data_IF_320848143978
#
_entry.id   IF_320848143978
#
_cell.length_a   1.000
_cell.length_b   1.000
_cell.length_c   1.000
_cell.angle_alpha   90.00
_cell.angle_beta   90.00
_cell.angle_gamma   90.00
#
_symmetry.space_group_name_H-M   'P 1'
#
loop_
_entity.id
_entity.type
_entity.pdbx_description
1 polymer ?
#
# COMPACT_ATOMS: atom_id res chain seq x y z
N UNK A 1 -12.45 -26.35 -26.39
CA UNK A 1 -11.51 -25.62 -26.57
C UNK A 1 -12.20 -24.14 -26.08
N UNK A 2 -12.55 -24.00 -24.68
CA UNK A 2 -13.06 -23.10 -24.30
C UNK A 2 -12.13 -22.47 -23.69
N UNK A 3 -11.72 -21.29 -24.42
CA UNK A 3 -10.30 -20.18 -23.68
C UNK A 3 -11.10 -19.52 -22.11
N UNK A 4 -9.57 -19.45 -21.31
CA UNK A 4 -10.14 -18.86 -20.08
C UNK A 4 -10.21 -17.54 -20.25
N UNK A 5 -11.48 -17.62 -19.25
CA UNK A 5 -11.90 -15.64 -19.20
C UNK A 5 -11.12 -15.10 -18.40
N UNK A 6 -11.34 -14.04 -18.85
CA UNK A 6 -9.61 -13.01 -19.06
C UNK A 6 -10.43 -11.80 -17.66
N UNK A 7 -11.36 -11.92 -17.24
CA UNK A 7 -11.88 -11.36 -16.46
C UNK A 7 -12.49 -11.67 -14.74
N UNK A 8 -10.99 -11.68 -14.06
CA UNK A 8 -11.21 -12.46 -12.95
C UNK A 8 -10.26 -11.50 -11.70
N UNK A 9 -9.87 -11.42 -10.51
CA UNK A 9 -9.28 -10.99 -9.70
C UNK A 9 -7.50 -11.93 -9.83
N UNK A 10 -7.91 -13.20 -9.86
CA UNK A 10 -6.97 -14.26 -10.73
C UNK A 10 -6.05 -13.74 -11.99
N UNK A 11 -6.68 -13.20 -12.71
CA UNK A 11 -6.05 -12.43 -14.07
C UNK A 11 -4.89 -11.14 -13.27
N UNK A 12 -5.50 -10.25 -11.99
CA UNK A 12 -4.83 -9.35 -11.76
C UNK A 12 -3.31 -9.99 -10.54
N UNK A 13 -3.82 -10.68 -10.42
CA UNK A 13 -2.31 -11.93 -9.68
C UNK A 13 -1.38 -12.47 -10.52
N UNK A 14 -1.88 -12.94 -11.94
CA UNK A 14 -1.28 -13.10 -12.83
C UNK A 14 -0.19 -12.38 -13.38
N UNK A 15 -0.67 -11.25 -13.14
CA UNK A 15 -0.58 -10.07 -14.28
C UNK A 15 0.68 -9.70 -13.52
N UNK A 16 0.51 -9.55 -11.86
CA UNK A 16 1.54 -9.27 -10.92
C UNK A 16 2.51 -10.01 -11.13
N UNK A 17 2.87 -10.95 -10.94
CA UNK A 17 3.62 -11.85 -11.35
C UNK A 17 4.17 -12.31 -12.40
N UNK A 18 3.50 -11.84 -13.85
CA UNK A 18 4.12 -11.59 -15.00
C UNK A 18 5.04 -10.36 -14.68
N UNK A 19 4.63 -9.28 -14.39
CA UNK A 19 5.27 -7.91 -14.01
C UNK A 19 6.95 -8.23 -13.16
N UNK A 20 6.77 -9.02 -12.29
CA UNK A 20 8.12 -9.40 -11.11
C UNK A 20 8.87 -10.45 -12.05
N UNK A 21 8.46 -11.06 -13.28
CA UNK A 21 9.11 -12.27 -13.78
C UNK A 21 9.68 -11.60 -15.28
N UNK A 22 8.90 -10.72 -15.85
CA UNK A 22 9.65 -9.13 -16.47
C UNK A 22 10.79 -8.95 -15.86
N UNK A 23 10.58 -8.19 -14.90
CA UNK A 23 11.91 -7.38 -13.96
C UNK A 23 13.07 -8.39 -13.74
N UNK A 24 12.98 -9.56 -13.10
CA UNK A 24 14.10 -10.69 -13.16
C UNK A 24 14.72 -10.85 -14.67
N UNK A 25 13.65 -11.02 -15.94
CA UNK A 25 14.14 -11.03 -16.95
C UNK A 25 15.18 -9.78 -17.72
N UNK A 26 14.46 -8.72 -17.32
CA UNK A 26 15.48 -7.86 -18.01
C UNK A 26 16.40 -7.65 -17.08
N UNK A 27 16.45 -7.91 -16.12
CA UNK A 27 17.82 -7.78 -14.87
C UNK A 27 18.85 -9.22 -15.23
N UNK A 28 18.32 -10.05 -16.05
CA UNK A 28 19.41 -11.33 -16.16
C UNK A 28 19.59 -11.59 -17.58
N UNK A 29 19.58 -10.08 -18.21
CA UNK A 29 20.26 -9.98 -19.27
C UNK A 29 19.19 -10.73 -21.14
N UNK A 30 17.81 -11.22 -20.37
CA UNK A 30 16.69 -12.30 -21.35
C UNK A 30 16.62 -11.19 -23.10
N UNK A 31 17.49 -11.76 -23.67
CA UNK A 31 16.64 -11.05 -25.08
C UNK A 31 15.32 -10.66 -25.80
N UNK A 32 14.38 -11.72 -25.01
CA UNK A 32 13.23 -11.63 -25.18
C UNK A 32 12.84 -10.50 -24.46
N UNK A 33 13.05 -10.40 -23.12
CA UNK A 33 12.74 -9.51 -21.97
C UNK A 33 12.77 -8.04 -22.42
N UNK A 34 14.06 -8.02 -23.08
CA UNK A 34 14.67 -6.51 -23.38
C UNK A 34 14.28 -6.49 -24.62
N UNK A 35 13.74 -7.04 -25.68
CA UNK A 35 13.20 -7.05 -26.55
C UNK A 35 11.19 -6.17 -25.97
N UNK A 36 10.66 -6.78 -25.65
CA UNK A 36 9.60 -6.03 -25.36
C UNK A 36 9.30 -4.94 -24.62
N UNK A 37 10.65 -5.07 -23.67
CA UNK A 37 10.40 -3.40 -22.86
C UNK A 37 11.07 -2.37 -24.06
N UNK A 38 11.83 -2.74 -24.60
CA UNK A 38 12.18 -1.10 -25.65
C UNK A 38 11.65 -1.27 -26.82
N UNK A 39 10.29 -2.39 -27.31
CA UNK A 39 8.95 -1.52 -28.54
C UNK A 39 8.17 -0.65 -27.25
N UNK A 40 8.48 -1.22 -25.50
CA UNK A 40 6.63 -0.21 -24.94
C UNK A 40 7.25 0.97 -24.60
N UNK A 41 8.41 1.26 -24.36
CA UNK A 41 9.33 1.90 -23.17
C UNK A 41 10.48 2.46 -24.07
N UNK A 42 10.21 3.43 -24.82
CA UNK A 42 11.20 4.22 -25.88
C UNK A 42 12.72 5.05 -24.86
N UNK A 43 12.10 5.19 -23.76
CA UNK A 43 12.95 5.62 -22.78
C UNK A 43 13.53 4.90 -21.95
N UNK A 44 13.68 3.47 -22.24
CA UNK A 44 14.53 2.80 -21.53
C UNK A 44 15.93 2.28 -22.62
N UNK A 45 17.10 2.80 -21.86
CA UNK A 45 18.16 2.55 -22.41
C UNK A 45 18.96 1.57 -21.50
N UNK A 46 19.84 1.37 -21.95
CA UNK A 46 20.65 0.35 -21.07
C UNK A 46 21.49 0.58 -20.28
N UNK A 47 21.29 2.05 -19.68
CA UNK A 47 21.89 2.64 -18.58
C UNK A 47 20.88 3.11 -17.13
N UNK A 48 19.86 2.60 -17.52
CA UNK A 48 18.26 2.95 -17.15
C UNK A 48 17.60 1.99 -16.14
N UNK A 49 17.74 2.50 -14.55
CA UNK A 49 17.31 0.91 -14.09
C UNK A 49 15.73 0.72 -14.70
N UNK A 50 15.80 -0.63 -14.76
CA UNK A 50 14.20 -1.09 -14.94
C UNK A 50 13.33 -1.56 -13.68
N UNK A 51 12.53 -1.21 -13.22
CA UNK A 51 11.37 -1.28 -11.92
C UNK A 51 10.54 -1.56 -12.20
N UNK A 52 9.61 -2.14 -11.05
CA UNK A 52 8.61 -2.63 -11.15
C UNK A 52 7.64 -2.19 -11.81
N UNK A 53 7.46 -0.87 -11.44
CA UNK A 53 7.00 0.66 -11.99
C UNK A 53 6.49 0.00 -13.69
N UNK A 54 7.88 0.32 -14.36
CA UNK A 54 8.27 0.03 -15.28
C UNK A 54 7.60 -1.81 -16.19
N UNK A 55 7.72 -2.52 -15.45
CA UNK A 55 7.21 -4.17 -15.41
C UNK A 55 5.74 -3.77 -15.73
N UNK A 56 5.26 -3.32 -15.08
CA UNK A 56 3.55 -3.04 -14.90
C UNK A 56 3.43 -2.35 -16.02
N UNK A 57 4.09 -1.17 -16.22
CA UNK A 57 3.38 -0.21 -17.24
C UNK A 57 3.56 -0.99 -18.59
N UNK A 58 4.87 -1.50 -19.23
CA UNK A 58 4.41 -2.42 -20.13
C UNK A 58 3.51 -3.69 -20.27
N UNK A 59 3.24 -4.26 -19.08
CA UNK A 59 2.25 -5.43 -19.21
C UNK A 59 0.59 -4.40 -19.34
N UNK A 60 0.50 -3.33 -18.92
CA UNK A 60 -0.73 -2.68 -19.10
C UNK A 60 -0.72 -2.19 -20.75
N UNK A 61 0.19 -1.67 -21.46
CA UNK A 61 0.05 -1.19 -22.49
C UNK A 61 0.14 -2.46 -23.38
N UNK A 62 0.78 -3.35 -22.95
CA UNK A 62 -0.01 -4.89 -24.04
C UNK A 62 -1.10 -5.36 -24.18
N UNK A 63 -1.51 -4.60 -23.49
CA UNK A 63 -2.93 -5.11 -23.06
C UNK A 63 -4.20 -3.98 -23.62
N UNK A 64 -3.58 -2.85 -24.29
CA UNK A 64 -3.61 -1.79 -24.36
C UNK A 64 -4.68 -0.60 -24.02
N UNK A 65 -4.28 -1.06 -22.31
CA UNK A 65 -4.67 0.08 -21.52
C UNK A 65 -3.25 1.18 -21.12
N UNK A 66 -3.52 2.66 -21.10
CA UNK A 66 -2.64 3.83 -21.09
C UNK A 66 -1.86 3.71 -19.65
N UNK A 67 -2.30 2.88 -18.72
CA UNK A 67 -1.71 2.92 -17.05
C UNK A 67 -2.20 1.63 -16.53
N UNK A 68 -1.08 0.84 -15.79
CA UNK A 68 -1.58 0.12 -14.58
C UNK A 68 -2.77 0.34 -13.81
N UNK A 69 -3.34 1.22 -13.09
CA UNK A 69 -4.08 1.99 -12.57
C UNK A 69 -5.70 1.68 -13.47
N UNK A 70 -5.45 2.43 -14.55
CA UNK A 70 -6.48 2.09 -15.61
C UNK A 70 -6.89 0.51 -15.71
N UNK A 71 -5.96 -0.49 -15.79
CA UNK A 71 -6.10 -1.62 -16.35
C UNK A 71 -6.93 -2.44 -15.06
N UNK A 72 -5.97 -2.26 -13.76
CA UNK A 72 -6.55 -2.39 -12.52
C UNK A 72 -8.33 -2.10 -12.54
N UNK A 73 -8.23 -0.73 -12.88
CA UNK A 73 -10.01 -0.20 -12.71
C UNK A 73 -10.89 -1.21 -13.34
N UNK A 74 -10.30 -1.35 -14.63
CA UNK A 74 -11.38 -2.00 -15.85
C UNK A 74 -11.61 -3.50 -15.36
N UNK A 75 -10.43 -4.30 -14.84
CA UNK A 75 -10.80 -5.42 -14.21
C UNK A 75 -11.79 -5.79 -13.32
N UNK A 76 -11.43 -4.51 -12.32
CA UNK A 76 -12.00 -4.61 -11.21
C UNK A 76 -13.84 -4.33 -11.75
N UNK A 77 -14.02 -3.30 -12.92
CA UNK A 77 -15.50 -2.88 -13.12
C UNK A 77 -16.29 -4.24 -14.25
N UNK A 78 -15.69 -5.16 -14.53
CA UNK A 78 -16.01 -5.77 -15.81
C UNK A 78 -17.35 -6.30 -14.54
N UNK A 79 -18.52 -7.05 -15.14
CA UNK A 79 -19.37 -7.65 -14.61
C UNK A 79 -19.52 -9.10 -15.29
N UNK A 80 -19.34 -10.08 -14.79
CA UNK A 80 -19.11 -11.39 -14.80
C UNK A 80 -20.01 -11.81 -15.74
N UNK A 81 -19.74 -12.17 -16.91
CA UNK A 81 -20.61 -12.65 -18.16
C UNK A 81 -21.44 -14.12 -18.49
N UNK A 82 -21.63 -14.44 -17.10
CA UNK A 82 -22.57 -15.59 -16.19
C UNK A 82 -23.75 -15.16 -15.48
N UNK A 83 -24.53 -14.18 -16.31
CA UNK A 83 -25.70 -14.50 -16.23
C UNK A 83 -26.72 -14.42 -17.33
N UNK A 84 -27.64 -15.96 -16.64
CA UNK A 84 -28.51 -15.99 -18.07
C UNK A 84 -28.97 -15.37 -19.22
N UNK A 85 -29.58 -14.84 -20.15
CA UNK A 85 -30.17 -14.02 -20.33
C UNK A 85 -31.74 -13.97 -20.35
N UNK A 86 -32.63 -13.49 -19.84
CA UNK A 86 -33.65 -13.93 -19.44
C UNK A 86 -34.83 -13.21 -20.85
N UNK A 87 -35.09 -14.38 -21.54
CA UNK A 87 -36.13 -14.20 -22.72
C UNK A 87 -37.39 -13.35 -22.19
N UNK A 88 -38.14 -12.61 -23.17
CA UNK A 88 -38.81 -11.61 -22.51
C UNK A 88 -40.29 -12.20 -22.19
N UNK A 89 -40.78 -11.37 -21.06
CA UNK A 89 -42.40 -11.81 -20.88
C UNK A 89 -42.58 -12.17 -19.27
N UNK A 90 -42.83 -11.17 -18.32
CA UNK A 90 -44.20 -10.97 -17.60
C UNK A 90 -43.86 -10.54 -16.21
N UNK A 91 -44.74 -9.07 -16.68
CA UNK A 91 -44.28 -7.88 -15.24
C UNK A 91 -45.07 -8.79 -13.88
N UNK A 92 -44.46 -8.38 -13.12
CA UNK A 92 -45.01 -8.35 -11.36
C UNK A 92 -44.76 -7.60 -11.12
N UNK A 93 -45.33 -6.59 -10.32
CA UNK A 93 -44.79 -5.53 -9.11
C UNK A 93 -43.81 -5.85 -8.01
N UNK A 94 -43.45 -5.18 -7.54
CA UNK A 94 -42.26 -5.12 -6.71
C UNK A 94 -42.77 -5.66 -5.18
N UNK A 95 -41.33 -7.08 -5.19
CA UNK A 95 -41.36 -7.14 -3.72
C UNK A 95 -41.07 -6.50 -2.11
N UNK A 96 -41.52 -6.07 -1.67
CA UNK A 96 -40.93 -5.26 -0.27
C UNK A 96 -39.01 -5.17 0.07
N UNK A 97 -38.55 -4.78 0.27
CA UNK A 97 -37.01 -4.18 0.29
C UNK A 97 -36.10 -5.18 1.09
N UNK A 98 -35.96 -6.14 0.85
CA UNK A 98 -34.58 -7.18 1.21
C UNK A 98 -34.17 -6.35 2.24
N UNK A 99 -33.96 -6.28 3.21
CA UNK A 99 -33.40 -6.13 4.55
C UNK A 99 -31.47 -6.64 3.64
N UNK A 100 -31.04 -5.03 3.90
CA UNK A 100 -29.40 -4.89 3.15
C UNK A 100 -28.74 -6.27 4.61
N UNK A 101 -28.15 -6.81 4.59
CA UNK A 101 -27.65 -7.65 5.07
C UNK A 101 -26.36 -6.39 5.64
N UNK A 102 -26.14 -6.62 6.84
CA UNK A 102 -24.74 -5.25 7.48
C UNK A 102 -23.75 -6.34 7.00
N UNK A 103 -22.90 -4.72 6.35
CA UNK A 103 -21.82 -5.09 5.74
C UNK A 103 -20.76 -5.81 6.73
N UNK A 104 -19.82 -6.85 6.58
CA UNK A 104 -19.22 -7.44 7.14
C UNK A 104 -17.77 -6.53 7.13
N UNK A 105 -17.15 -6.27 8.41
CA UNK A 105 -16.24 -5.17 8.25
C UNK A 105 -15.35 -5.49 7.05
N UNK A 106 -14.51 -4.28 6.59
CA UNK A 106 -13.75 -4.66 5.76
C UNK A 106 -12.48 -5.15 5.88
N UNK A 107 -11.84 -6.60 5.89
CA UNK A 107 -11.18 -7.06 6.35
C UNK A 107 -9.92 -6.42 5.02
N UNK A 108 -8.63 -6.50 6.10
CA UNK A 108 -7.58 -6.13 5.25
C UNK A 108 -7.44 -6.77 3.66
N UNK A 109 -7.63 -8.16 3.29
CA UNK A 109 -7.50 -8.82 2.25
C UNK A 109 -8.96 -9.57 1.81
N UNK A 110 -9.15 -9.32 0.66
CA UNK A 110 -10.92 -10.11 0.06
C UNK A 110 -10.70 -11.74 0.63
N UNK A 111 -11.68 -12.38 1.02
CA UNK A 111 -11.92 -13.16 1.25
C UNK A 111 -11.61 -14.71 0.27
N UNK A 112 -11.91 -14.33 -0.77
CA UNK A 112 -10.77 -15.10 -2.07
C UNK A 112 -9.50 -15.21 -2.22
N UNK A 113 -8.77 -13.92 -1.84
CA UNK A 113 -7.19 -14.23 -1.82
C UNK A 113 -6.65 -14.63 -0.59
N UNK A 114 -7.33 -14.89 0.49
CA UNK A 114 -6.97 -15.42 1.23
C UNK A 114 -7.09 -17.07 1.39
N UNK A 115 -8.65 -17.56 0.78
CA UNK A 115 -8.40 -18.61 0.45
C UNK A 115 -7.49 -19.65 -0.48
N UNK A 116 -7.64 -18.76 -1.39
CA UNK A 116 -6.42 -19.29 -2.61
C UNK A 116 -4.95 -19.02 -2.48
N UNK A 117 -4.80 -18.82 -1.26
CA UNK A 117 -3.29 -19.17 -0.38
C UNK A 117 -3.10 -19.54 0.66
N UNK A 118 -3.82 -19.69 1.00
CA UNK A 118 -4.21 -20.11 2.67
C UNK A 118 -4.90 -21.77 2.59
N UNK A 119 -5.71 -21.92 1.88
CA UNK A 119 -6.72 -23.34 1.88
C UNK A 119 -7.87 -23.07 2.86
N UNK A 120 -7.73 -21.91 3.44
CA UNK A 120 -9.10 -21.67 4.52
C UNK A 120 -9.86 -20.07 4.01
N UNK A 121 -11.36 -19.66 4.31
CA UNK A 121 -11.57 -18.35 4.16
C UNK A 121 -11.21 -17.70 5.05
N UNK A 122 -12.11 -16.66 5.40
CA UNK A 122 -11.80 -15.72 6.26
C UNK A 122 -12.89 -16.42 7.43
N UNK A 123 -14.01 -17.04 6.88
CA UNK A 123 -15.43 -17.50 8.30
C UNK A 123 -14.42 -18.68 8.70
N UNK A 124 -13.41 -19.84 7.65
CA UNK A 124 -12.72 -20.66 8.63
C UNK A 124 -12.00 -20.24 9.54
N UNK A 125 -11.10 -19.44 9.10
CA UNK A 125 -9.63 -18.71 9.71
C UNK A 125 -10.05 -18.13 11.25
N UNK A 126 -11.20 -17.28 11.02
CA UNK A 126 -12.01 -16.54 12.24
C UNK A 126 -12.05 -17.73 13.40
N UNK A 127 -13.17 -19.14 12.79
CA UNK A 127 -13.38 -19.74 13.73
C UNK A 127 -12.33 -20.67 14.22
N UNK A 128 -11.38 -20.72 13.45
CA UNK A 128 -10.09 -21.41 13.96
C UNK A 128 -9.77 -20.76 14.61
N UNK A 129 -9.06 -19.11 15.00
CA UNK A 129 -8.55 -18.70 15.62
C UNK A 129 -9.53 -18.32 17.17
N UNK A 130 -10.69 -18.26 16.97
CA UNK A 130 -11.12 -17.78 18.29
C UNK A 130 -11.24 -19.56 18.85
N UNK A 131 -11.66 -20.96 18.58
CA UNK A 131 -11.57 -22.10 18.95
C UNK A 131 -10.04 -21.63 19.39
N UNK A 132 -8.92 -21.77 18.95
CA UNK A 132 -7.84 -21.49 19.51
C UNK A 132 -7.46 -20.73 20.89
N UNK A 133 -8.45 -19.71 20.87
CA UNK A 133 -8.12 -18.99 22.06
C UNK A 133 -7.43 -17.65 22.12
N UNK A 134 -7.24 -17.49 20.18
CA UNK A 134 -6.91 -16.24 20.70
C UNK A 134 -6.92 -14.84 20.41
N UNK A 135 -8.12 -14.46 20.90
CA UNK A 135 -8.56 -13.28 21.23
C UNK A 135 -7.55 -13.28 23.18
N UNK A 136 -7.16 -14.03 23.36
CA UNK A 136 -6.01 -13.95 24.35
C UNK A 136 -4.38 -13.91 24.55
N UNK A 137 -4.03 -14.06 23.09
CA UNK A 137 -2.89 -14.25 22.66
C UNK A 137 -2.04 -13.32 22.06
N UNK A 138 -0.90 -12.72 22.18
CA UNK A 138 -0.36 -12.06 21.22
C UNK A 138 0.02 -12.05 20.04
N UNK A 139 -0.28 -11.43 19.23
CA UNK A 139 0.08 -11.29 17.96
C UNK A 139 1.11 -12.21 17.24
N UNK A 140 2.35 -12.13 17.55
CA UNK A 140 3.22 -13.52 17.55
C UNK A 140 2.92 -14.74 17.13
N UNK A 141 2.18 -14.98 18.90
CA UNK A 141 1.17 -16.20 19.12
C UNK A 141 0.15 -16.63 17.86
N UNK A 142 -0.30 -15.48 17.87
CA UNK A 142 -1.16 -16.00 16.54
C UNK A 142 -0.84 -16.19 15.20
N UNK A 143 0.02 -15.62 15.29
CA UNK A 143 1.00 -15.78 13.89
C UNK A 143 1.78 -17.39 14.18
N UNK A 144 2.20 -17.85 14.74
CA UNK A 144 2.13 -19.57 14.91
C UNK A 144 1.20 -20.19 15.04
N UNK A 145 0.07 -20.09 15.38
CA UNK A 145 -0.86 -20.68 15.18
C UNK A 145 -1.33 -21.28 13.35
N UNK A 146 -1.53 -20.09 13.03
CA UNK A 146 -1.47 -19.77 11.55
C UNK A 146 -1.00 -20.69 10.82
N UNK A 147 0.49 -20.55 11.22
CA UNK A 147 1.75 -21.14 10.94
C UNK A 147 1.71 -22.77 10.62
N UNK A 148 0.91 -23.08 11.85
CA UNK A 148 0.90 -24.54 12.40
C UNK A 148 -0.33 -25.34 11.02
N UNK A 149 -0.88 -24.58 10.83
CA UNK A 149 -1.99 -24.34 9.60
C UNK A 149 -1.16 -23.98 8.12
N UNK A 150 -0.57 -24.23 7.66
CA UNK A 150 0.34 -24.34 6.54
C UNK A 150 0.56 -23.35 5.67
N UNK A 151 0.00 -21.85 6.54
CA UNK A 151 0.42 -20.50 5.51
C UNK A 151 0.99 -20.05 5.87
N UNK A 152 1.87 -19.64 4.58
CA UNK A 152 3.37 -18.72 4.37
C UNK A 152 3.70 -18.08 5.28
N UNK A 153 4.54 -17.44 5.78
CA UNK A 153 4.98 -16.34 6.73
C UNK A 153 4.78 -15.22 6.64
N UNK A 154 4.63 -14.57 5.43
CA UNK A 154 3.96 -13.67 5.16
C UNK A 154 1.96 -13.81 4.88
N UNK A 155 1.40 -14.27 4.53
CA UNK A 155 0.18 -15.33 4.98
C UNK A 155 -0.77 -14.82 5.96
N UNK A 156 0.41 -15.63 7.42
CA UNK A 156 0.21 -15.63 8.61
C UNK A 156 0.60 -14.28 9.04
N UNK A 157 1.03 -13.51 9.09
CA UNK A 157 0.94 -12.65 8.91
C UNK A 157 -0.21 -11.59 9.13
N UNK A 158 -0.65 -12.09 8.01
CA UNK A 158 -2.18 -11.11 7.01
C UNK A 158 -3.59 -11.86 7.84
N UNK A 159 -3.30 -13.03 7.97
CA UNK A 159 -4.40 -13.46 8.60
C UNK A 159 -4.84 -13.00 10.09
N UNK A 160 -3.46 -13.48 10.62
CA UNK A 160 -3.26 -12.42 12.25
C UNK A 160 -4.02 -11.10 12.11
N UNK A 161 -3.90 -9.92 11.67
CA UNK A 161 -3.92 -8.86 11.19
C UNK A 161 -5.36 -8.86 10.93
N UNK A 162 -5.72 -9.74 10.57
CA UNK A 162 -7.17 -9.64 9.59
C UNK A 162 -8.17 -10.00 10.98
N UNK A 163 -7.60 -11.42 11.81
CA UNK A 163 -8.52 -11.91 12.68
C UNK A 163 -8.02 -10.80 13.88
N UNK A 164 -7.29 -10.28 14.18
CA UNK A 164 -7.23 -8.92 14.96
C UNK A 164 -7.95 -7.67 14.50
N UNK A 165 -7.95 -7.35 13.89
CA UNK A 165 -9.12 -6.42 12.83
C UNK A 165 -10.41 -6.85 13.19
N UNK A 166 -10.80 -8.30 12.88
CA UNK A 166 -12.10 -8.74 12.95
C UNK A 166 -13.20 -8.77 14.11
N UNK A 167 -12.02 -9.26 15.23
CA UNK A 167 -12.85 -9.04 17.01
C UNK A 167 -12.60 -8.20 17.51
N UNK A 168 -12.12 -6.72 16.56
CA UNK A 168 -12.27 -5.37 17.33
C UNK A 168 -10.51 -5.10 18.15
N UNK A 169 -10.06 -6.25 18.34
CA UNK A 169 -8.64 -6.47 18.94
C UNK A 169 -7.84 -5.50 18.39
N UNK A 170 -7.61 -5.01 17.10
CA UNK A 170 -6.86 -4.09 16.61
C UNK A 170 -7.55 -2.84 15.72
N UNK A 171 -7.20 -1.24 16.04
CA UNK A 171 -8.03 -0.22 14.92
C UNK A 171 -7.38 0.18 14.24
N UNK A 172 -7.76 0.72 12.86
CA UNK A 172 -6.67 1.11 11.50
C UNK A 172 -5.60 2.00 12.35
N UNK A 173 -4.24 1.64 11.86
CA UNK A 173 -3.45 2.51 12.63
C UNK A 173 -2.57 2.12 13.47
N UNK A 174 -3.12 1.13 13.84
CA UNK A 174 -2.52 0.19 15.54
C UNK A 174 -1.79 -0.42 15.10
N UNK A 175 -0.32 -1.10 15.86
CA UNK A 175 0.79 -1.90 15.78
C UNK A 175 0.67 -2.97 16.67
N UNK A 176 0.81 -4.24 16.44
CA UNK A 176 1.16 -5.37 17.67
C UNK A 176 1.38 -4.79 18.88
N UNK A 177 2.16 -3.78 19.02
CA UNK A 177 2.26 -3.33 20.70
C UNK A 177 1.43 -2.08 20.78
N UNK A 178 0.11 -2.05 20.13
CA UNK A 178 -0.79 -1.50 20.94
C UNK A 178 -0.85 0.53 20.25
N UNK A 179 0.33 0.57 19.96
CA UNK A 179 0.54 2.10 19.21
C UNK A 179 -0.07 2.63 17.94
N UNK A 180 -0.10 3.59 18.05
CA UNK A 180 -0.48 4.09 16.48
C UNK A 180 0.10 5.08 16.12
N UNK A 181 0.28 4.41 14.43
CA UNK A 181 1.12 5.33 13.32
C UNK A 181 0.29 6.35 12.24
N UNK A 182 1.07 7.03 12.12
CA UNK A 182 0.47 8.49 11.08
C UNK A 182 1.20 8.42 9.99
N UNK A 183 1.30 8.58 8.59
CA UNK A 183 2.24 8.96 7.45
C UNK A 183 1.35 9.95 6.75
N UNK A 184 2.61 10.81 6.32
CA UNK A 184 2.03 11.80 5.20
C UNK A 184 3.22 12.15 4.10
N UNK A 185 3.12 12.46 2.85
CA UNK A 185 3.74 12.22 1.85
C UNK A 185 3.61 13.56 1.13
N UNK A 186 4.39 14.53 0.79
CA UNK A 186 4.09 15.49 -0.34
C UNK A 186 5.54 15.43 -1.54
N UNK A 187 5.08 15.29 -2.97
CA UNK A 187 6.30 15.59 -3.75
C UNK A 187 6.59 17.39 -3.90
N UNK A 188 7.44 17.50 -3.47
CA UNK A 188 8.37 19.11 -2.99
C UNK A 188 8.95 19.10 -4.87
N UNK A 189 8.77 19.75 -5.00
CA UNK A 189 9.76 20.45 -6.55
C UNK A 189 11.04 21.48 -6.10
N UNK A 190 11.34 20.23 -5.56
CA UNK A 190 12.99 21.06 -4.90
C UNK A 190 14.01 19.34 -5.22
N UNK A 191 15.23 19.86 -5.25
CA UNK A 191 16.28 18.78 -5.03
C UNK A 191 16.20 17.97 -3.67
N UNK A 192 16.50 16.29 -3.47
CA UNK A 192 16.69 15.85 -2.66
C UNK A 192 17.42 16.16 -1.58
N UNK A 193 18.53 17.17 -1.64
CA UNK A 193 19.79 17.65 -0.85
C UNK A 193 19.01 19.09 -0.05
N UNK A 194 18.36 19.76 -1.00
CA UNK A 194 17.95 21.20 -0.28
C UNK A 194 16.77 20.97 0.35
N UNK A 195 15.85 19.17 0.09
CA UNK A 195 14.79 18.98 1.01
C UNK A 195 14.97 18.05 2.33
N UNK A 196 16.44 17.30 2.34
CA UNK A 196 16.90 16.84 3.22
C UNK A 196 17.80 18.13 4.27
N UNK A 197 18.28 18.97 3.79
CA UNK A 197 18.65 19.98 4.52
C UNK A 197 17.87 20.67 5.35
N UNK A 198 16.68 21.34 4.69
CA UNK A 198 15.41 21.64 5.03
C UNK A 198 14.98 21.01 6.67
N UNK A 199 15.32 19.41 6.84
CA UNK A 199 14.98 18.59 7.74
C UNK A 199 16.46 18.85 8.74
N UNK A 200 17.41 18.65 8.20
CA UNK A 200 18.94 18.55 9.15
C UNK A 200 18.78 19.56 9.69
N UNK A 201 19.50 21.18 9.34
CA UNK A 201 19.57 22.11 9.34
C UNK A 201 18.33 23.20 10.48
N UNK A 202 18.65 23.56 11.52
CA UNK A 202 18.21 24.32 12.53
C UNK A 202 17.07 25.27 11.85
N UNK A 203 17.82 26.38 11.30
CA UNK A 203 17.29 27.58 10.80
C UNK A 203 16.61 27.66 9.95
N UNK A 204 16.87 26.28 9.15
CA UNK A 204 15.99 26.04 7.91
C UNK A 204 14.59 25.63 8.51
N UNK A 205 14.57 24.35 9.19
CA UNK A 205 13.60 23.95 10.14
C UNK A 205 12.53 24.96 10.70
N UNK A 206 13.80 25.80 11.43
CA UNK A 206 12.59 26.60 12.14
C UNK A 206 11.68 27.33 11.39
N UNK A 207 11.58 27.70 9.82
CA UNK A 207 10.86 28.36 9.14
C UNK A 207 9.99 27.65 8.62
N UNK A 208 9.83 26.18 8.88
CA UNK A 208 8.33 25.55 8.41
C UNK A 208 8.01 24.75 9.31
N UNK A 209 9.12 24.27 10.47
CA UNK A 209 8.23 23.28 11.70
C UNK A 209 8.88 23.92 12.89
N UNK A 210 8.20 25.33 13.10
CA UNK A 210 8.81 26.09 14.19
C UNK A 210 8.49 25.52 15.74
N UNK A 211 9.81 25.36 16.62
CA UNK A 211 9.00 25.01 17.80
C UNK A 211 8.72 23.66 18.03
N UNK A 212 8.91 22.76 16.93
CA UNK A 212 9.02 20.95 17.18
C UNK A 212 9.83 20.27 18.35
N UNK A 213 9.18 19.76 19.18
CA UNK A 213 9.77 19.03 20.26
C UNK A 213 10.71 18.01 19.30
N UNK A 214 11.84 18.41 18.86
CA UNK A 214 12.31 17.11 18.01
C UNK A 214 13.82 16.94 18.03
N UNK A 215 14.59 15.75 18.02
CA UNK A 215 15.80 15.52 18.76
C UNK A 215 16.31 14.29 17.39
N UNK A 216 17.23 14.82 16.28
CA UNK A 216 17.91 14.01 15.26
C UNK A 216 18.88 13.03 15.69
N UNK A 217 18.15 11.54 15.56
CA UNK A 217 19.01 10.72 15.91
C UNK A 217 19.83 9.60 14.92
N UNK A 218 19.68 10.18 13.65
CA UNK A 218 20.26 9.81 12.30
C UNK A 218 19.60 10.47 11.11
N UNK A 219 20.59 10.55 10.72
CA UNK A 219 20.22 11.57 9.40
C UNK A 219 21.47 10.45 8.17
N UNK A 220 20.55 10.22 7.16
CA UNK A 220 21.66 9.77 6.06
C UNK A 220 21.12 10.80 4.83
N UNK A 221 22.32 11.12 4.15
CA UNK A 221 22.19 12.19 3.28
C UNK A 221 21.47 11.81 2.04
N UNK A 222 20.35 12.31 1.68
CA UNK A 222 18.98 12.56 0.28
C UNK A 222 18.32 11.28 0.68
N UNK A 223 18.36 10.59 1.50
CA UNK A 223 17.83 9.25 2.04
C UNK A 223 16.86 9.57 3.23
N UNK A 224 16.81 9.50 4.50
CA UNK A 224 16.29 9.30 5.11
C UNK A 224 16.69 10.09 6.91
N UNK A 225 15.86 10.76 7.55
CA UNK A 225 16.13 10.95 8.51
C UNK A 225 15.24 10.89 10.02
N UNK A 226 15.87 9.85 11.16
CA UNK A 226 15.19 8.98 12.21
C UNK A 226 15.60 10.54 13.39
N UNK A 227 13.94 10.11 13.89
CA UNK A 227 13.78 11.92 14.35
C UNK A 227 12.91 11.05 15.90
N UNK A 228 13.63 11.09 17.39
CA UNK A 228 12.85 11.09 18.32
C UNK A 228 11.77 12.45 18.33
N UNK A 229 10.22 12.26 18.87
CA UNK A 229 9.59 13.04 19.10
C UNK A 229 9.65 13.28 20.90
N UNK A 230 10.11 14.58 21.21
CA UNK A 230 10.20 14.76 22.88
C UNK A 230 8.96 14.78 23.42
N UNK A 231 7.98 14.88 22.85
CA UNK A 231 6.30 14.70 23.81
C UNK A 231 5.93 12.94 23.22
N UNK A 232 6.54 12.56 22.76
CA UNK A 232 6.24 11.11 22.69
C UNK A 232 6.24 10.71 20.93
N UNK A 233 6.95 8.97 21.08
CA UNK A 233 7.29 8.70 19.58
C UNK A 233 8.50 8.71 18.79
N UNK A 234 8.07 8.80 17.56
CA UNK A 234 9.12 8.70 16.83
C UNK A 234 9.04 8.98 15.26
N UNK A 235 9.18 9.86 14.65
CA UNK A 235 9.48 10.07 13.37
C UNK A 235 10.56 9.89 12.36
N UNK A 236 10.24 8.94 11.39
CA UNK A 236 10.97 8.56 10.56
C UNK A 236 10.35 9.24 8.97
N UNK A 237 11.43 10.13 8.17
CA UNK A 237 11.33 10.90 7.35
C UNK A 237 11.85 9.87 6.30
N UNK A 238 11.67 9.89 5.26
CA UNK A 238 11.93 9.08 3.93
C UNK A 238 12.26 10.54 2.68
N UNK A 239 12.84 10.06 1.98
CA UNK A 239 12.94 11.14 1.11
C UNK A 239 13.91 10.25 -0.66
N UNK A 240 12.68 10.54 -1.20
CA UNK A 240 12.78 9.63 -2.67
C UNK A 240 12.88 10.56 -3.88
N UNK A 241 13.88 10.64 -4.55
CA UNK A 241 14.65 12.06 -5.33
C UNK A 241 13.06 10.90 -6.64
N UNK A 242 13.13 12.53 -7.54
CA UNK A 242 12.46 12.19 -8.50
C UNK A 242 12.48 12.78 -9.90
N UNK A 243 14.03 12.87 -10.02
CA UNK A 243 14.71 13.68 -10.80
C UNK A 243 15.37 14.80 -10.08
N UNK A 244 16.38 15.59 -10.87
CA UNK A 244 17.08 16.42 -9.76
C UNK A 244 16.32 17.71 -9.36
N UNK A 245 15.14 18.00 -9.99
CA UNK A 245 14.27 19.28 -9.15
C UNK A 245 13.24 18.50 -8.49
N UNK A 246 13.41 17.68 -8.02
CA UNK A 246 11.71 16.78 -7.60
C UNK A 246 12.22 15.52 -6.57
N UNK A 247 11.93 15.60 -5.32
CA UNK A 247 12.00 15.36 -4.33
C UNK A 247 10.39 14.58 -3.50
N UNK A 248 9.85 12.93 -3.56
CA UNK A 248 8.90 13.01 -2.76
C UNK A 248 9.49 12.51 -1.66
N UNK A 249 8.86 13.80 -0.43
CA UNK A 249 9.20 13.44 1.00
C UNK A 249 7.71 12.62 1.94
N UNK A 250 8.39 11.80 2.63
CA UNK A 250 6.89 10.91 3.03
C UNK A 250 7.76 11.44 4.94
N UNK A 251 7.04 11.73 5.95
CA UNK A 251 7.06 11.63 7.53
C UNK A 251 6.15 10.71 7.98
N UNK A 252 6.60 9.75 8.84
CA UNK A 252 5.85 8.85 8.99
C UNK A 252 5.89 8.99 10.67
N UNK A 253 5.28 9.13 11.52
CA UNK A 253 5.17 9.18 12.84
C UNK A 253 4.61 8.23 13.62
N UNK A 254 5.31 7.61 14.23
CA UNK A 254 5.34 6.08 15.15
C UNK A 254 5.06 6.30 16.66
N UNK A 255 4.77 5.43 17.10
CA UNK A 255 4.22 5.07 18.43
C UNK A 255 3.83 5.87 19.12
N UNK A 256 2.49 6.51 18.33
CA UNK A 256 1.52 7.62 18.97
C UNK A 256 0.90 6.75 20.25
N UNK A 257 0.45 7.03 21.68
CA UNK A 257 -0.14 6.63 22.48
C UNK A 257 -1.54 6.22 21.98
N UNK A 258 -2.00 7.10 21.29
CA UNK A 258 -3.71 7.00 21.33
C UNK A 258 -4.08 7.32 19.62
N UNK A 259 -5.16 6.46 19.78
CA UNK A 259 -5.85 6.68 18.09
C UNK A 259 -6.49 7.93 18.18
N UNK A 260 -7.17 9.10 19.20
CA UNK A 260 -7.58 10.03 18.88
C UNK A 260 -6.38 10.96 18.65
N UNK A 261 -5.03 10.87 18.69
CA UNK A 261 -4.01 11.16 18.31
C UNK A 261 -3.51 11.22 16.77
N UNK A 262 -3.95 10.42 16.55
CA UNK A 262 -3.82 9.87 14.56
C UNK A 262 -4.31 11.13 13.43
N UNK A 263 -5.67 11.57 13.63
CA UNK A 263 -6.08 12.81 13.35
C UNK A 263 -5.13 14.10 13.23
N UNK A 264 -5.43 14.27 14.11
CA UNK A 264 -4.46 15.57 14.55
C UNK A 264 -3.23 15.67 13.74
N UNK A 265 -2.57 14.55 14.70
CA UNK A 265 -1.20 14.03 14.01
C UNK A 265 -1.11 14.16 12.29
N UNK A 266 -2.02 13.65 11.88
CA UNK A 266 -1.99 13.71 10.47
C UNK A 266 -1.99 15.34 9.70
N UNK A 267 -3.20 15.64 10.66
CA UNK A 267 -3.46 17.16 10.49
C UNK A 267 -2.12 18.32 10.04
N UNK A 268 -1.20 18.12 11.69
CA UNK A 268 0.10 18.43 11.83
C UNK A 268 1.34 18.58 10.75
N UNK A 269 1.35 17.18 10.14
CA UNK A 269 2.41 16.73 9.04
C UNK A 269 1.71 17.46 8.08
N UNK A 270 0.38 16.77 7.50
CA UNK A 270 -0.36 17.66 6.45
C UNK A 270 0.28 19.27 6.31
N UNK A 271 -0.04 19.86 6.96
CA UNK A 271 0.04 21.60 7.61
C UNK A 271 1.45 21.56 7.29
N UNK A 272 2.19 21.22 7.79
CA UNK A 272 3.99 20.83 7.73
C UNK A 272 4.94 20.88 6.84
N UNK A 273 4.46 19.59 6.08
CA UNK A 273 4.94 19.24 4.68
C UNK A 273 4.76 20.42 3.69
N UNK A 274 3.15 20.70 3.49
CA UNK A 274 2.64 22.11 2.93
C UNK A 274 3.36 23.03 3.17
N UNK A 275 3.87 23.51 4.40
CA UNK A 275 4.57 24.68 4.58
C UNK A 275 6.42 24.28 4.08
N UNK A 276 6.98 22.94 4.26
CA UNK A 276 7.95 23.17 3.46
C UNK A 276 8.03 23.07 2.01
N UNK A 277 7.01 22.42 1.89
CA UNK A 277 6.83 22.42 -0.28
C UNK A 277 6.62 24.16 -0.24
N UNK A 278 5.67 24.98 -0.02
CA UNK A 278 6.21 26.06 -0.11
C UNK A 278 7.26 26.83 0.02
N UNK A 279 7.71 26.67 1.28
CA UNK A 279 9.19 27.24 1.54
C UNK A 279 10.60 27.10 0.30
N UNK A 280 10.21 26.13 0.01
CA UNK A 280 11.49 24.87 -0.47
C UNK A 280 10.86 25.47 -2.64
N UNK A 281 9.97 25.93 -2.87
CA UNK A 281 9.38 26.20 -4.33
C UNK A 281 9.15 27.25 -4.20
N UNK A 282 9.24 28.28 -3.55
CA UNK A 282 9.28 29.63 -3.58
C UNK A 282 10.68 30.29 -3.24
N UNK A 283 11.80 29.61 -3.09
CA UNK A 283 13.38 29.64 -3.09
C UNK A 283 13.81 29.16 -4.55
N UNK A 284 13.15 28.74 -5.44
CA UNK A 284 13.21 28.38 -7.12
C UNK A 284 14.28 29.80 -7.68
N UNK A 285 15.26 29.57 -8.33
CA UNK A 285 15.14 31.35 -9.24
C UNK A 285 14.27 31.13 -10.12
#
# INVERSE_FOLDING_TARGET
MSEPSVHSPASLERLRRQARALVKGVRAGDPQALARVRALLPRFGPDSPFLLSDAQFVIARERGFASWPRMKSALESAPSEDAPVPAAGERKEPAPPAERQPASPSLPISQTAVRARTGRGWDDWLALLDAAGAARRSHKEIVAIVSTHGADPWWGQMVAVGYEQARGLRVPNQSCAGHYQVSVTRTIAAPVEAVFAAWTDEALRARWLPGAPLAIRKATPAKSVRITWNEGGSVEVNLYPAGDQKCRCSAQHNKLADASLVEPMRGHWSAALDRLKSLLEAARP
#
